data_IF_753014917213
#
_entry.id   IF_753014917213
#
_cell.length_a   1.000
_cell.length_b   1.000
_cell.length_c   1.000
_cell.angle_alpha   90.00
_cell.angle_beta   90.00
_cell.angle_gamma   90.00
#
_symmetry.space_group_name_H-M   'P 1'
#
loop_
_entity.id
_entity.type
_entity.pdbx_description
1 polymer ?
#
# COMPACT_ATOMS: atom_id res chain seq x y z
N UNK A 1 -10.03 20.29 0.76
CA UNK A 1 -8.90 19.37 1.17
C UNK A 1 -8.81 18.40 1.95
N UNK A 2 -8.40 17.21 1.77
CA UNK A 2 -7.99 15.92 1.95
C UNK A 2 -7.21 15.74 2.78
N UNK A 3 -6.93 16.29 4.09
CA UNK A 3 -5.43 16.52 5.06
C UNK A 3 -5.63 14.53 5.65
N UNK A 4 -4.57 14.56 5.47
CA UNK A 4 -4.33 13.06 5.90
C UNK A 4 -3.78 13.35 7.83
N UNK A 5 -4.75 12.81 8.30
CA UNK A 5 -4.50 12.32 10.10
C UNK A 5 -3.67 11.58 10.45
N UNK A 6 -3.92 10.16 9.81
CA UNK A 6 -2.96 9.31 10.33
C UNK A 6 -2.55 8.14 8.90
N UNK A 7 -1.50 7.09 9.45
CA UNK A 7 -1.23 6.23 9.01
C UNK A 7 -0.85 5.19 9.87
N UNK A 8 -1.65 3.86 9.07
CA UNK A 8 -1.50 3.14 10.38
C UNK A 8 -0.64 1.69 8.65
N UNK A 9 0.36 0.99 9.78
CA UNK A 9 1.00 -0.78 8.88
C UNK A 9 0.19 -1.63 9.60
N UNK A 10 -0.62 -2.44 8.93
CA UNK A 10 -1.29 -3.84 9.04
C UNK A 10 -0.50 -4.85 8.65
N UNK A 11 -0.28 -5.32 9.37
CA UNK A 11 0.13 -6.88 8.93
C UNK A 11 -0.62 -8.09 9.28
N UNK A 12 -1.12 -8.64 8.29
CA UNK A 12 -2.19 -10.17 8.33
C UNK A 12 -0.97 -11.32 7.95
N UNK A 13 -1.44 -11.95 8.84
CA UNK A 13 -0.44 -13.14 8.15
C UNK A 13 -1.46 -14.72 8.28
N UNK A 14 -1.84 -15.24 6.99
CA UNK A 14 -2.89 -16.70 7.14
C UNK A 14 -1.29 -18.01 6.57
N UNK A 15 -1.64 -19.14 7.18
CA UNK A 15 -1.22 -19.98 6.92
C UNK A 15 -1.66 -20.38 5.26
N UNK A 16 -0.26 -20.90 4.81
CA UNK A 16 -0.35 -21.51 3.19
C UNK A 16 -1.54 -23.37 3.54
N UNK A 17 -2.46 -22.94 2.91
CA UNK A 17 -3.12 -23.82 3.16
C UNK A 17 -2.72 -25.57 2.48
N UNK A 18 -2.52 -26.32 2.75
CA UNK A 18 -2.03 -27.87 2.89
C UNK A 18 -0.35 -27.84 2.84
N UNK A 19 0.08 -29.44 3.25
CA UNK A 19 0.99 -29.64 3.34
C UNK A 19 1.43 -30.26 2.30
N UNK A 20 0.45 -30.07 1.27
CA UNK A 20 0.74 -30.57 -0.38
C UNK A 20 1.83 -29.83 -1.34
N UNK A 21 2.54 -29.36 -0.50
CA UNK A 21 3.36 -28.26 -1.56
C UNK A 21 4.19 -27.79 -1.40
N UNK A 22 5.62 -28.65 -0.33
CA UNK A 22 6.45 -28.07 0.79
C UNK A 22 7.45 -27.32 0.23
N UNK A 23 7.53 -27.73 -1.33
CA UNK A 23 8.68 -26.60 -2.21
C UNK A 23 8.17 -25.06 -1.86
N UNK A 24 7.03 -24.92 -1.60
CA UNK A 24 6.42 -23.89 -1.31
C UNK A 24 6.79 -22.78 -0.36
N UNK A 25 7.22 -23.63 0.47
CA UNK A 25 7.21 -23.23 2.23
C UNK A 25 8.78 -22.82 1.76
N UNK A 26 9.65 -23.52 1.01
CA UNK A 26 11.32 -22.92 1.00
C UNK A 26 11.30 -21.77 0.49
N UNK A 27 10.56 -21.18 -0.12
CA UNK A 27 10.89 -19.99 -0.90
C UNK A 27 10.03 -18.64 -0.39
N UNK A 28 9.74 -19.16 1.32
CA UNK A 28 9.51 -18.16 2.00
C UNK A 28 9.54 -17.97 3.17
N UNK A 29 10.99 -16.56 3.95
CA UNK A 29 11.36 -16.58 4.29
C UNK A 29 10.61 -16.41 6.20
N UNK A 30 9.12 -16.23 6.38
CA UNK A 30 8.78 -16.39 7.29
C UNK A 30 7.97 -17.39 7.43
N UNK A 31 8.06 -18.89 7.03
CA UNK A 31 7.70 -19.91 7.04
C UNK A 31 6.45 -19.91 6.62
N UNK A 32 5.73 -21.37 6.85
CA UNK A 32 4.47 -22.01 5.76
C UNK A 32 3.38 -21.15 6.20
N UNK A 33 3.61 -19.78 6.02
CA UNK A 33 2.45 -18.32 5.74
C UNK A 33 2.45 -17.50 4.92
N UNK A 34 2.16 -17.02 4.19
CA UNK A 34 1.81 -15.99 3.58
C UNK A 34 1.51 -14.57 4.63
N UNK A 35 2.15 -13.20 4.51
CA UNK A 35 2.15 -12.33 5.19
C UNK A 35 1.91 -10.99 3.86
N UNK A 36 0.86 -10.53 4.32
CA UNK A 36 0.38 -9.66 3.48
C UNK A 36 0.64 -8.31 4.02
N UNK A 37 1.41 -6.97 3.57
CA UNK A 37 1.40 -5.92 4.28
C UNK A 37 0.53 -4.67 4.12
N UNK A 38 -0.60 -4.05 4.65
CA UNK A 38 -1.11 -3.23 4.35
C UNK A 38 -0.91 -1.41 4.98
N UNK A 39 -0.47 -0.68 4.10
CA UNK A 39 -0.73 0.38 4.73
C UNK A 39 -2.03 1.26 4.54
N UNK A 40 -2.57 1.34 5.84
CA UNK A 40 -3.82 2.06 6.14
C UNK A 40 -3.65 4.18 5.99
N UNK A 41 -4.64 4.73 4.78
CA UNK A 41 -4.44 6.00 5.80
C UNK A 41 -5.66 6.29 5.72
N UNK A 42 -5.87 7.23 7.09
CA UNK A 42 -7.12 7.97 7.31
C UNK A 42 -6.97 9.12 7.22
N UNK A 43 -8.22 9.89 6.70
CA UNK A 43 -7.82 11.19 6.84
C UNK A 43 -9.30 11.99 7.42
N UNK A 44 -8.78 13.27 7.68
CA UNK A 44 -9.89 14.48 8.53
C UNK A 44 -10.82 14.10 9.05
N UNK A 45 -11.62 13.93 7.88
CA UNK A 45 -13.09 13.31 7.80
C UNK A 45 -13.45 11.89 8.11
N UNK A 46 -12.92 10.95 8.53
CA UNK A 46 -12.75 10.02 9.00
C UNK A 46 -13.15 8.61 7.53
N UNK A 47 -12.38 9.29 6.10
CA UNK A 47 -12.41 8.15 5.44
C UNK A 47 -11.25 7.62 5.65
N UNK A 48 -11.11 6.39 5.21
CA UNK A 48 -9.85 5.13 5.26
C UNK A 48 -9.78 4.88 3.49
N UNK A 49 -8.69 4.79 3.70
CA UNK A 49 -8.20 4.17 2.11
C UNK A 49 -6.88 2.97 2.39
N UNK A 50 -6.45 2.26 1.71
CA UNK A 50 -6.00 0.65 2.02
C UNK A 50 -5.06 0.52 1.00
N UNK A 51 -3.71 0.24 1.02
CA UNK A 51 -2.67 -0.21 0.42
C UNK A 51 -2.30 -1.47 0.31
N UNK A 52 -1.66 -2.18 -0.14
CA UNK A 52 -1.31 -3.32 -0.01
C UNK A 52 0.29 -3.30 -0.60
N UNK A 53 1.26 -3.67 0.11
CA UNK A 53 3.17 -3.76 -0.57
C UNK A 53 3.54 -4.87 -0.21
N UNK A 54 3.60 -5.75 -1.82
CA UNK A 54 4.15 -6.91 -1.72
C UNK A 54 5.53 -7.41 -0.63
N UNK A 55 6.41 -6.03 -0.83
CA UNK A 55 7.69 -6.53 0.46
C UNK A 55 7.23 -6.99 1.48
N UNK A 56 5.76 -7.01 2.40
CA UNK A 56 5.32 -7.60 3.81
C UNK A 56 5.55 -9.16 3.08
N UNK A 57 5.54 -10.11 2.20
CA UNK A 57 5.33 -11.76 2.01
C UNK A 57 6.83 -11.47 2.16
N UNK A 58 7.65 -10.90 2.42
CA UNK A 58 9.18 -12.19 2.29
C UNK A 58 9.65 -11.12 3.52
N UNK A 59 9.50 -10.19 3.71
CA UNK A 59 10.24 -9.16 4.98
C UNK A 59 8.97 -8.30 5.36
N UNK A 60 8.14 -8.71 6.15
CA UNK A 60 7.11 -7.88 7.10
C UNK A 60 7.60 -7.06 7.97
N UNK A 61 8.50 -6.79 8.52
CA UNK A 61 9.16 -6.26 9.54
C UNK A 61 10.10 -4.96 8.58
N UNK A 62 10.52 -5.16 7.72
CA UNK A 62 11.12 -4.64 6.88
C UNK A 62 10.41 -3.32 6.20
N UNK A 63 9.21 -3.86 5.89
CA UNK A 63 7.93 -3.33 5.27
C UNK A 63 7.57 -2.51 6.29
N UNK A 64 7.38 -2.54 7.45
CA UNK A 64 6.65 -1.66 8.93
C UNK A 64 7.19 -0.93 9.20
N UNK A 65 8.70 -1.19 9.43
CA UNK A 65 9.88 -0.07 9.30
C UNK A 65 9.93 0.86 8.51
N UNK A 66 9.88 0.66 7.36
CA UNK A 66 9.55 1.44 6.17
C UNK A 66 8.35 2.32 6.18
N UNK A 67 7.08 2.04 6.11
CA UNK A 67 6.30 2.71 6.77
C UNK A 67 6.20 3.41 7.44
N UNK A 68 6.52 3.12 8.83
CA UNK A 68 6.98 4.08 10.17
C UNK A 68 7.94 5.17 9.56
N UNK A 69 8.88 5.14 8.88
CA UNK A 69 9.58 5.81 8.55
C UNK A 69 9.01 7.38 8.07
N UNK A 70 8.33 6.53 6.55
CA UNK A 70 7.63 7.28 5.19
C UNK A 70 6.49 8.23 6.12
N UNK A 71 5.50 7.56 7.52
CA UNK A 71 4.12 8.32 7.29
C UNK A 71 4.43 9.90 8.23
N UNK A 72 5.63 9.82 8.65
CA UNK A 72 5.86 11.19 8.89
C UNK A 72 5.81 12.76 7.76
N UNK A 73 6.16 12.15 6.70
CA UNK A 73 6.27 13.09 5.76
C UNK A 73 5.01 13.13 5.11
N UNK A 74 4.13 12.89 5.44
CA UNK A 74 2.54 12.62 4.68
C UNK A 74 1.79 12.78 5.58
N UNK A 75 1.85 12.52 6.71
CA UNK A 75 0.71 13.13 7.98
C UNK A 75 0.68 14.95 7.89
N UNK A 76 -0.58 15.12 7.90
CA UNK A 76 -0.88 16.56 8.23
C UNK A 76 -0.74 17.59 6.67
N UNK A 77 -0.30 16.14 5.51
CA UNK A 77 -0.49 16.64 3.99
C UNK A 77 -1.91 16.40 3.18
N UNK A 78 -2.08 17.34 2.48
CA UNK A 78 -3.14 17.04 1.58
C UNK A 78 -2.91 16.23 0.84
N UNK A 79 -4.12 15.08 0.74
CA UNK A 79 -3.88 13.84 -0.22
C UNK A 79 -5.03 13.82 -1.31
N UNK A 80 -5.04 15.50 -1.63
CA UNK A 80 -5.58 15.65 -3.25
C UNK A 80 -4.69 15.53 -4.05
N UNK A 81 -3.68 15.53 -3.61
CA UNK A 81 -2.59 15.49 -4.57
C UNK A 81 -1.47 14.75 -4.41
N UNK A 82 -2.21 13.66 -4.74
CA UNK A 82 -1.01 12.07 -4.71
C UNK A 82 0.05 12.42 -5.54
N UNK A 83 0.16 13.35 -6.37
CA UNK A 83 1.30 13.26 -7.40
C UNK A 83 2.81 13.56 -6.47
N UNK A 84 2.47 14.61 -5.76
CA UNK A 84 3.12 15.50 -4.78
C UNK A 84 3.84 14.50 -3.61
N UNK A 85 2.08 14.00 -2.75
CA UNK A 85 3.02 12.96 -1.60
C UNK A 85 4.17 11.47 -2.21
N UNK A 86 3.55 11.42 -3.40
CA UNK A 86 4.35 10.00 -3.96
C UNK A 86 5.87 10.81 -4.24
N UNK A 87 5.90 12.10 -4.73
CA UNK A 87 7.39 12.96 -4.91
C UNK A 87 8.05 13.05 -3.58
N UNK A 88 7.26 13.21 -2.58
CA UNK A 88 7.72 13.55 -1.37
C UNK A 88 8.39 12.47 -0.58
N UNK A 89 7.56 11.32 -0.74
CA UNK A 89 7.88 9.87 -0.32
C UNK A 89 8.99 9.65 -1.58
N UNK A 90 9.35 9.54 -2.16
CA UNK A 90 10.45 8.95 -3.13
C UNK A 90 11.48 9.97 -2.73
N UNK A 91 11.86 11.08 -2.60
CA UNK A 91 12.58 11.79 -1.78
C UNK A 91 13.39 11.57 -0.60
N UNK A 92 12.54 10.82 -0.01
CA UNK A 92 13.27 10.88 1.32
C UNK A 92 13.95 9.23 0.81
N UNK A 93 13.44 8.54 -0.25
CA UNK A 93 13.75 7.19 0.03
C UNK A 93 14.89 6.97 -1.52
N UNK A 94 14.36 7.84 -2.04
CA UNK A 94 15.81 7.40 -3.64
C UNK A 94 17.51 7.29 -3.24
N UNK A 95 17.84 8.28 -2.04
CA UNK A 95 19.23 8.21 -1.56
C UNK A 95 19.62 7.01 -1.22
N UNK A 96 18.51 6.03 -0.49
CA UNK A 96 18.91 4.70 -0.10
C UNK A 96 18.37 3.69 -0.16
N UNK A 97 17.04 3.88 -1.34
CA UNK A 97 16.26 2.61 -1.77
C UNK A 97 15.87 3.02 -3.20
N UNK A 98 16.62 3.59 -4.30
CA UNK A 98 16.18 4.31 -5.20
C UNK A 98 15.14 2.94 -6.59
N UNK A 99 15.17 1.76 -6.12
CA UNK A 99 14.73 1.16 -6.74
C UNK A 99 14.89 -0.51 -5.42
N UNK A 100 13.61 -1.10 -5.47
CA UNK A 100 13.49 -1.99 -4.52
C UNK A 100 12.33 -1.57 -3.44
N UNK A 101 13.23 -2.51 -2.24
CA UNK A 101 12.18 -2.29 -0.75
C UNK A 101 11.31 -0.56 -0.73
N UNK A 102 11.85 0.20 -0.74
CA UNK A 102 11.19 1.40 -0.53
C UNK A 102 10.19 1.32 -1.51
N UNK A 103 10.31 1.12 -2.37
CA UNK A 103 9.27 1.84 -3.77
C UNK A 103 7.91 0.33 -3.64
N UNK A 104 7.96 -0.74 -3.19
CA UNK A 104 7.04 -1.49 -2.63
C UNK A 104 6.09 -0.49 -1.45
N UNK A 105 6.92 0.14 -0.82
CA UNK A 105 6.20 0.53 0.24
C UNK A 105 5.60 2.12 -0.42
N UNK A 106 6.23 2.85 -1.09
CA UNK A 106 5.92 4.19 -1.31
C UNK A 106 4.69 4.19 -2.60
N UNK A 107 4.50 2.66 -3.28
CA UNK A 107 3.42 2.17 -4.12
C UNK A 107 2.25 2.11 -3.03
N UNK A 108 2.28 0.99 -1.71
CA UNK A 108 1.71 0.79 -0.94
C UNK A 108 0.72 2.61 -0.43
N UNK A 109 1.62 3.17 -0.60
CA UNK A 109 0.97 4.63 0.01
C UNK A 109 0.48 5.44 -0.71
N UNK A 110 1.03 5.47 -2.17
CA UNK A 110 -0.48 5.73 -3.39
C UNK A 110 -1.19 5.21 -3.62
N UNK A 111 -1.47 3.89 -3.58
CA UNK A 111 -3.04 3.02 -3.44
C UNK A 111 -3.71 3.60 -2.07
N UNK A 112 -2.88 3.51 -0.71
CA UNK A 112 -3.82 3.91 0.03
C UNK A 112 -4.39 5.38 -0.54
N UNK A 113 -3.68 6.40 -0.89
CA UNK A 113 -4.10 7.67 -1.07
C UNK A 113 -5.26 7.73 -2.35
N UNK A 114 -4.79 7.05 -3.04
CA UNK A 114 -6.37 7.01 -4.35
C UNK A 114 -7.28 5.71 -3.59
N UNK A 115 -6.95 5.17 -2.96
CA UNK A 115 -8.55 4.70 -2.72
C UNK A 115 -9.21 5.80 -1.48
N UNK A 116 -8.38 6.10 -0.45
CA UNK A 116 -9.09 7.35 0.21
C UNK A 116 -9.46 8.25 -0.81
N UNK A 117 -9.11 8.31 -1.82
CA UNK A 117 -9.58 10.00 -2.13
C UNK A 117 -10.82 9.64 -2.81
N UNK A 118 -11.19 8.48 -3.77
CA UNK A 118 -11.75 8.31 -4.38
C UNK A 118 -13.58 7.53 -3.57
N UNK A 119 -12.81 7.61 -2.68
CA UNK A 119 -14.23 7.03 -1.25
C UNK A 119 -14.69 8.60 -0.59
N UNK A 120 -13.60 9.37 -0.79
CA UNK A 120 -14.17 10.69 -0.31
C UNK A 120 -14.96 11.27 -1.15
N UNK A 121 -14.87 11.13 -2.88
CA UNK A 121 -15.57 11.72 -3.97
C UNK A 121 -16.49 11.06 -3.91
N UNK A 122 -16.77 9.84 -3.28
CA UNK A 122 -17.48 8.88 -3.71
C UNK A 122 -18.04 8.47 -5.24
N UNK A 123 -16.50 8.27 -5.76
CA UNK A 123 -15.96 7.85 -7.36
C UNK A 123 -15.73 6.52 -6.84
N UNK A 124 -15.74 5.69 -8.54
CA UNK A 124 -15.03 4.78 -8.23
C UNK A 124 -13.30 5.44 -8.17
N UNK A 125 -12.38 4.59 -8.12
CA UNK A 125 -10.84 5.02 -8.33
C UNK A 125 -9.92 5.00 -9.84
N UNK A 126 -10.90 4.60 -10.67
CA UNK A 126 -10.82 4.69 -12.13
C UNK A 126 -11.10 5.94 -12.74
N UNK A 127 -11.95 6.58 -11.94
CA UNK A 127 -12.43 8.22 -12.81
C UNK A 127 -11.30 9.06 -12.39
N UNK A 128 -10.12 8.71 -11.12
CA UNK A 128 -9.53 9.13 -11.21
C UNK A 128 -7.96 9.44 -11.99
N UNK A 129 -8.04 8.15 -12.83
CA UNK A 129 -7.41 8.05 -13.90
C UNK A 129 -7.58 8.18 -15.01
N UNK A 130 -9.14 9.36 -15.44
CA UNK A 130 -9.88 9.34 -16.52
C UNK A 130 -10.19 8.29 -17.17
N UNK A 131 -10.26 7.07 -16.58
CA UNK A 131 -11.13 5.93 -17.03
C UNK A 131 -12.84 5.53 -17.10
N UNK A 132 -13.29 5.03 -17.99
CA UNK A 132 -14.25 4.72 -17.99
C UNK A 132 -14.99 3.20 -17.30
N UNK A 133 -16.11 2.99 -16.91
CA UNK A 133 -16.28 1.76 -16.71
C UNK A 133 -16.60 0.87 -18.24
N UNK A 134 -15.71 -0.36 -17.91
CA UNK A 134 -15.50 -1.39 -19.20
C UNK A 134 -16.65 -2.47 -18.23
N UNK A 135 -17.63 -2.89 -19.31
CA UNK A 135 -19.12 -4.20 -18.73
C UNK A 135 -18.39 -5.19 -18.38
N UNK A 136 -17.26 -5.42 -19.42
CA UNK A 136 -16.67 -6.86 -19.10
C UNK A 136 -15.17 -6.98 -19.19
N UNK A 137 -14.46 -7.53 -18.10
CA UNK A 137 -12.72 -7.70 -18.09
C UNK A 137 -12.87 -9.20 -18.22
N UNK A 138 -12.15 -9.54 -19.23
CA UNK A 138 -11.55 -11.13 -18.69
C UNK A 138 -10.15 -11.11 -17.87
N UNK A 139 -10.29 -12.27 -17.04
CA UNK A 139 -9.39 -12.63 -16.19
C UNK A 139 -9.13 -13.90 -16.48
N UNK A 140 -7.70 -14.51 -15.81
CA UNK A 140 -6.75 -15.40 -15.79
C UNK A 140 -7.39 -15.59 -14.27
N UNK A 141 -7.15 -17.00 -13.94
CA UNK A 141 -6.97 -17.59 -12.93
C UNK A 141 -5.67 -18.75 -13.16
#
# INVERSE_FOLDING_TARGET
MLKIENIRCILLSAPYGSADHPEILECFPNGPKRTIGIVEVLLENGVKGYGEGYLAVFAPKVFESIVELCKKYVIGKDCSDIKMRVSDLCSVCDYWSLQGAARHVTSAFEIAMVDAKSKSLKCPAYHLFGGSKTEAIETYG
#
